data_IF_664372640671
#
_entry.id   IF_664372640671
#
_cell.length_a   1.000
_cell.length_b   1.000
_cell.length_c   1.000
_cell.angle_alpha   90.00
_cell.angle_beta   90.00
_cell.angle_gamma   90.00
#
_symmetry.space_group_name_H-M   'P 1'
#
loop_
_entity.id
_entity.type
_entity.pdbx_description
1 polymer ?
#
# COMPACT_ATOMS: atom_id res chain seq x y z
N UNK A 1 8.20 9.40 2.27
CA UNK A 1 8.26 9.54 0.73
C UNK A 1 7.32 10.63 0.07
N UNK A 2 7.75 11.53 -0.52
CA UNK A 2 6.91 13.14 -1.36
C UNK A 2 8.15 13.62 -2.46
N UNK A 3 7.20 14.40 -3.33
CA UNK A 3 7.56 15.29 -4.15
C UNK A 3 8.57 16.26 -3.62
N UNK A 4 7.71 16.76 -2.53
CA UNK A 4 8.40 17.82 -1.94
C UNK A 4 8.12 17.93 -0.47
N UNK A 5 8.98 18.77 0.83
CA UNK A 5 8.73 18.73 1.90
C UNK A 5 9.00 20.30 2.51
N UNK A 6 8.33 20.68 2.77
CA UNK A 6 8.13 22.66 3.55
C UNK A 6 9.42 22.29 4.33
N UNK A 7 9.97 23.51 4.49
CA UNK A 7 10.79 23.37 5.84
C UNK A 7 10.02 23.69 7.36
N UNK A 8 8.87 24.21 7.18
CA UNK A 8 8.21 24.23 8.65
C UNK A 8 7.79 22.50 8.70
N UNK A 9 7.28 21.48 7.46
CA UNK A 9 7.55 19.94 7.89
C UNK A 9 8.73 19.31 8.17
N UNK A 10 9.54 19.59 7.90
CA UNK A 10 11.24 19.55 8.24
C UNK A 10 11.35 18.92 9.47
N UNK A 11 11.23 20.84 9.86
CA UNK A 11 11.50 21.10 11.25
C UNK A 11 10.87 20.01 12.23
N UNK A 12 9.32 20.04 12.00
CA UNK A 12 8.55 19.40 12.89
C UNK A 12 8.79 17.84 12.47
N UNK A 13 9.23 17.39 11.64
CA UNK A 13 9.79 15.20 11.96
C UNK A 13 11.06 15.71 12.58
N UNK A 14 11.78 16.41 12.30
CA UNK A 14 12.87 16.54 13.37
C UNK A 14 12.64 16.59 14.90
N UNK A 15 12.08 17.17 15.11
CA UNK A 15 11.63 17.72 16.24
C UNK A 15 10.67 16.00 16.71
N UNK A 16 9.97 15.63 16.11
CA UNK A 16 9.29 14.09 16.28
C UNK A 16 10.31 13.16 16.98
N UNK A 17 11.23 13.31 15.71
CA UNK A 17 12.26 12.31 15.89
C UNK A 17 13.54 12.48 17.24
N UNK A 18 13.42 13.56 17.61
CA UNK A 18 14.18 13.18 18.81
C UNK A 18 13.60 13.21 20.08
N UNK A 19 12.38 13.63 19.66
CA UNK A 19 11.21 13.49 20.79
C UNK A 19 10.59 11.96 21.55
N UNK A 20 10.61 11.37 20.60
CA UNK A 20 10.49 10.03 20.55
C UNK A 20 11.18 8.78 20.50
N UNK A 21 12.49 9.39 20.29
CA UNK A 21 13.90 8.61 19.84
C UNK A 21 13.81 7.67 18.75
N UNK A 22 13.41 8.25 17.38
CA UNK A 22 13.34 6.92 16.54
C UNK A 22 13.97 7.73 15.39
N UNK A 23 14.65 7.03 14.04
CA UNK A 23 15.08 7.64 13.06
C UNK A 23 13.88 7.53 12.10
N UNK A 24 13.72 9.10 11.38
CA UNK A 24 12.86 9.41 10.24
C UNK A 24 13.76 9.60 9.37
N UNK A 25 13.82 8.73 8.24
CA UNK A 25 14.39 8.82 7.01
C UNK A 25 13.06 9.63 5.73
N UNK A 26 13.36 11.46 5.36
CA UNK A 26 12.49 11.63 4.43
C UNK A 26 13.39 10.69 3.13
N UNK A 27 12.62 10.66 2.13
CA UNK A 27 12.72 9.84 0.83
C UNK A 27 12.27 11.10 -0.13
N UNK A 28 12.73 11.78 -1.24
CA UNK A 28 12.28 12.69 -2.42
C UNK A 28 12.16 11.76 -3.61
N UNK A 29 11.21 11.88 -4.14
CA UNK A 29 10.98 11.24 -5.63
C UNK A 29 10.78 12.48 -6.98
N UNK A 30 11.27 12.22 -7.67
CA UNK A 30 11.64 13.34 -8.69
C UNK A 30 10.08 12.65 -9.65
N UNK A 31 9.42 13.23 -9.91
CA UNK A 31 7.91 13.45 -10.26
C UNK A 31 8.03 12.86 -11.73
N UNK A 32 8.94 13.26 -12.50
CA UNK A 32 9.16 14.00 -13.97
C UNK A 32 8.69 12.58 -14.61
N UNK A 33 9.31 11.26 -14.33
CA UNK A 33 8.66 10.12 -14.63
C UNK A 33 7.81 9.35 -14.52
N UNK A 34 6.25 10.60 -13.79
CA UNK A 34 5.34 9.88 -13.72
C UNK A 34 4.28 10.03 -14.54
N UNK A 35 4.73 11.54 -15.27
CA UNK A 35 3.86 12.59 -15.85
C UNK A 35 2.94 11.31 -16.69
N UNK A 36 3.61 10.08 -17.41
CA UNK A 36 3.13 9.43 -18.23
C UNK A 36 1.92 7.92 -17.97
N UNK A 37 1.89 8.42 -16.57
CA UNK A 37 1.04 7.18 -15.69
C UNK A 37 -0.09 7.56 -15.69
N UNK A 38 -1.53 6.71 -16.08
CA UNK A 38 -2.78 7.50 -15.45
C UNK A 38 -2.95 8.67 -13.97
N UNK A 39 -3.68 9.48 -14.54
CA UNK A 39 -4.34 10.20 -13.16
C UNK A 39 -5.48 10.76 -13.11
N UNK A 40 -6.19 10.60 -12.22
CA UNK A 40 -7.85 11.26 -12.13
C UNK A 40 -7.59 12.77 -10.93
N UNK A 41 -8.90 13.32 -10.96
CA UNK A 41 -8.91 14.32 -10.77
C UNK A 41 -9.33 13.54 -8.86
N UNK A 42 -9.41 12.95 -8.61
CA UNK A 42 -9.93 11.62 -7.06
C UNK A 42 -8.53 11.19 -6.72
N UNK A 43 -7.42 11.19 -7.71
CA UNK A 43 -6.02 10.17 -7.60
C UNK A 43 -5.20 10.48 -7.82
N UNK A 44 -4.13 10.96 -6.94
CA UNK A 44 -2.98 11.99 -7.29
C UNK A 44 -1.17 10.73 -7.52
N UNK A 45 -0.96 11.60 -8.24
CA UNK A 45 0.38 10.37 -8.31
C UNK A 45 0.66 10.12 -7.16
N UNK A 46 0.47 10.27 -5.94
CA UNK A 46 0.89 9.98 -4.77
C UNK A 46 0.77 8.89 -4.66
N UNK A 47 -0.38 8.27 -5.23
CA UNK A 47 -0.68 6.76 -5.10
C UNK A 47 0.37 5.50 -4.82
N UNK A 48 1.27 6.27 -6.59
CA UNK A 48 2.33 5.52 -7.13
C UNK A 48 3.80 5.39 -6.17
N UNK A 49 3.74 6.74 -5.13
CA UNK A 49 4.87 6.60 -4.65
C UNK A 49 5.35 5.33 -3.50
N UNK A 50 3.97 4.63 -3.29
CA UNK A 50 4.46 2.94 -2.90
C UNK A 50 5.03 2.30 -3.66
N UNK A 51 4.76 2.31 -4.96
CA UNK A 51 5.38 1.91 -5.41
C UNK A 51 7.21 1.12 -5.92
N UNK A 52 7.53 2.64 -5.80
CA UNK A 52 8.51 3.41 -5.95
C UNK A 52 9.23 3.34 -4.82
N UNK A 53 8.86 3.29 -3.34
CA UNK A 53 9.07 2.88 -1.86
C UNK A 53 9.79 1.60 -1.99
N UNK A 54 8.32 0.69 -2.65
CA UNK A 54 9.25 -0.97 -2.50
C UNK A 54 9.91 -0.95 -3.71
N UNK A 55 10.29 -0.53 -4.64
CA UNK A 55 11.74 -0.98 -5.63
C UNK A 55 12.57 -0.25 -5.06
N UNK A 56 12.80 1.22 -4.48
CA UNK A 56 13.73 1.41 -3.86
C UNK A 56 14.81 0.78 -2.59
N UNK A 57 13.32 0.57 -1.56
CA UNK A 57 13.62 0.52 -0.38
C UNK A 57 14.05 -1.40 -0.45
N UNK A 58 13.52 -2.29 -1.73
CA UNK A 58 14.04 -3.61 -1.49
C UNK A 58 15.76 -3.64 -2.21
N UNK A 59 16.56 -2.67 -2.71
CA UNK A 59 17.74 -2.57 -2.33
C UNK A 59 18.30 -2.34 -0.95
N UNK A 60 17.89 -2.18 0.21
CA UNK A 60 18.01 -1.73 1.37
C UNK A 60 17.64 -2.88 2.44
N UNK A 61 16.72 -3.04 2.60
CA UNK A 61 16.24 -3.95 3.61
C UNK A 61 14.97 -5.05 2.63
N UNK A 62 14.78 -6.17 3.69
CA UNK A 62 14.02 -7.47 2.92
C UNK A 62 12.75 -7.68 3.44
N UNK A 63 12.20 -6.18 4.24
CA UNK A 63 10.74 -6.55 4.67
C UNK A 63 10.60 -4.70 4.80
N UNK A 64 8.94 -4.91 4.63
CA UNK A 64 8.61 -3.06 4.86
C UNK A 64 7.46 -3.53 5.38
N UNK A 65 6.92 -2.81 6.71
CA UNK A 65 5.59 -2.02 7.08
C UNK A 65 5.06 -0.93 5.90
N UNK A 66 4.31 -0.99 4.72
CA UNK A 66 3.94 0.43 4.81
C UNK A 66 2.48 0.56 5.31
N UNK A 67 1.93 1.71 5.55
CA UNK A 67 1.06 2.46 6.25
C UNK A 67 0.28 3.74 5.25
N UNK A 68 -0.98 3.54 5.35
CA UNK A 68 -1.38 4.85 5.09
C UNK A 68 -1.70 6.20 5.75
N UNK A 69 -1.58 7.37 5.28
CA UNK A 69 -1.07 8.56 6.33
C UNK A 69 -2.24 8.63 7.33
N UNK A 70 -3.61 7.92 6.64
CA UNK A 70 -4.47 8.43 7.65
C UNK A 70 -5.00 7.13 8.85
N UNK A 71 -3.65 5.93 8.90
CA UNK A 71 -3.87 5.18 9.64
C UNK A 71 -3.82 5.68 11.06
N UNK A 72 -4.21 4.88 12.02
CA UNK A 72 -3.94 5.13 13.32
C UNK A 72 -3.57 3.55 13.83
N UNK A 73 -2.50 3.49 14.70
CA UNK A 73 -1.89 2.32 15.06
C UNK A 73 -2.34 2.30 16.57
N UNK A 74 -3.51 1.54 17.44
CA UNK A 74 -3.69 1.57 18.53
C UNK A 74 -3.19 -0.13 19.47
N UNK A 75 -2.09 -0.49 18.58
CA UNK A 75 -1.56 -1.71 18.98
C UNK A 75 -0.18 -2.39 18.96
N UNK A 76 0.41 -3.05 19.53
CA UNK A 76 1.60 -3.53 19.03
C UNK A 76 1.93 -4.37 18.13
N UNK A 77 2.84 -3.86 17.34
CA UNK A 77 3.43 -4.26 16.08
C UNK A 77 4.00 -5.62 15.85
N UNK A 78 4.51 -6.58 16.87
CA UNK A 78 5.40 -7.20 17.71
C UNK A 78 5.09 -8.46 16.75
N UNK A 79 3.83 -9.05 16.78
CA UNK A 79 3.01 -9.87 15.60
C UNK A 79 3.49 -10.30 14.41
N UNK A 80 3.16 -8.56 13.92
CA UNK A 80 3.90 -8.50 12.42
C UNK A 80 4.77 -8.83 12.14
N UNK A 81 6.12 -8.94 13.36
CA UNK A 81 7.53 -8.88 12.67
C UNK A 81 7.83 -9.91 12.77
N UNK A 82 7.26 -11.15 13.83
CA UNK A 82 7.43 -12.12 14.24
C UNK A 82 6.63 -12.75 13.00
N UNK A 83 5.84 -12.73 11.88
CA UNK A 83 5.41 -13.28 10.89
C UNK A 83 6.34 -13.61 9.87
N UNK A 84 6.16 -14.71 9.86
CA UNK A 84 7.01 -15.83 8.53
C UNK A 84 6.41 -15.18 7.03
N UNK A 85 6.74 -14.79 5.87
CA UNK A 85 6.67 -14.22 4.93
C UNK A 85 7.95 -14.92 3.54
N UNK A 86 8.35 -15.83 4.20
CA UNK A 86 9.19 -16.72 3.43
C UNK A 86 8.94 -16.91 2.24
N UNK A 87 7.77 -17.28 2.32
CA UNK A 87 6.64 -17.96 0.65
C UNK A 87 5.70 -16.91 0.30
N UNK A 88 5.45 -15.53 0.74
CA UNK A 88 4.47 -15.44 0.40
C UNK A 88 5.27 -13.48 0.44
N UNK A 89 4.81 -12.82 -0.14
CA UNK A 89 4.81 -11.28 -1.28
C UNK A 89 4.36 -10.53 0.10
N UNK A 90 2.84 -10.18 0.89
CA UNK A 90 2.77 -9.70 1.85
C UNK A 90 1.83 -10.58 2.99
N UNK A 91 1.64 -9.89 3.50
CA UNK A 91 0.48 -9.96 5.00
C UNK A 91 -0.36 -8.69 4.50
N UNK A 92 -1.85 -8.79 4.30
CA UNK A 92 -2.56 -7.70 3.98
C UNK A 92 -3.76 -8.20 4.69
N UNK A 93 -4.93 -7.35 4.61
CA UNK A 93 -6.38 -7.04 5.69
C UNK A 93 -7.41 -7.18 4.31
N UNK A 94 -8.10 -8.46 3.85
CA UNK A 94 -9.49 -8.24 3.39
C UNK A 94 -10.53 -7.60 2.74
N UNK A 95 -10.35 -6.58 1.86
CA UNK A 95 -11.61 -5.93 1.98
C UNK A 95 -13.22 -6.16 2.78
N UNK A 96 -14.47 -5.33 2.96
CA UNK A 96 -15.38 -5.95 3.04
C UNK A 96 -16.28 -6.41 2.04
N UNK A 97 -17.24 -7.34 2.57
CA UNK A 97 -17.88 -8.01 1.70
C UNK A 97 -18.87 -6.95 0.12
N UNK A 98 -18.97 -6.03 0.82
CA UNK A 98 -19.36 -4.98 -0.25
C UNK A 98 -18.21 -4.30 -1.43
N UNK A 99 -17.23 -4.36 -0.97
CA UNK A 99 -16.47 -4.33 -2.09
C UNK A 99 -16.12 -5.21 -2.42
N UNK A 100 -15.97 -6.50 -2.11
CA UNK A 100 -15.50 -7.88 -2.83
C UNK A 100 -16.92 -8.46 -3.60
N UNK A 101 -18.25 -8.08 -3.54
CA UNK A 101 -18.97 -7.63 -4.77
C UNK A 101 -18.78 -7.20 -6.01
N UNK A 102 -18.62 -5.50 -5.48
CA UNK A 102 -18.57 -5.13 -6.40
C UNK A 102 -17.05 -4.79 -7.71
N UNK A 103 -16.09 -5.75 -6.83
CA UNK A 103 -14.93 -5.80 -7.70
C UNK A 103 -15.27 -6.78 -8.39
N UNK A 104 -15.53 -8.30 -8.26
CA UNK A 104 -16.01 -9.38 -9.02
C UNK A 104 -16.87 -8.42 -9.78
N UNK A 105 -17.69 -7.93 -10.02
CA UNK A 105 -18.32 -6.90 -11.33
C UNK A 105 -17.82 -6.41 -12.16
N UNK A 106 -16.87 -5.61 -11.61
CA UNK A 106 -16.10 -4.79 -12.36
C UNK A 106 -14.82 -5.32 -13.09
N UNK A 107 -14.17 -6.10 -12.10
CA UNK A 107 -12.52 -7.07 -12.06
C UNK A 107 -12.98 -8.65 -13.30
N UNK A 108 -13.66 -8.82 -13.10
CA UNK A 108 -14.30 -10.10 -13.51
C UNK A 108 -13.47 -10.97 -14.30
N UNK A 109 -12.84 -10.37 -14.94
CA UNK A 109 -11.72 -11.20 -15.54
C UNK A 109 -10.34 -11.52 -15.28
N UNK A 110 -10.54 -11.01 -13.91
CA UNK A 110 -9.04 -11.00 -12.74
C UNK A 110 -9.53 -12.47 -11.96
N UNK A 111 -10.84 -12.54 -11.81
CA UNK A 111 -11.23 -13.84 -10.68
C UNK A 111 -10.74 -13.29 -9.11
N UNK A 112 -10.86 -12.14 -9.11
CA UNK A 112 -10.37 -11.87 -7.56
C UNK A 112 -11.35 -12.09 -6.20
N UNK A 113 -12.27 -12.76 -6.61
CA UNK A 113 -13.28 -13.33 -5.48
C UNK A 113 -12.82 -13.71 -4.22
N UNK A 114 -13.48 -13.30 -3.42
CA UNK A 114 -12.84 -13.43 -1.83
C UNK A 114 -11.70 -13.43 -1.36
N UNK A 115 -10.45 -12.61 -2.76
CA UNK A 115 -9.22 -12.65 -2.13
C UNK A 115 -8.45 -11.16 -2.64
N UNK A 116 -9.60 -10.22 -2.61
CA UNK A 116 -9.48 -8.61 -2.94
C UNK A 116 -9.42 -8.46 -1.13
N UNK A 117 -7.96 -7.43 -1.59
CA UNK A 117 -7.61 -6.60 0.21
C UNK A 117 -7.55 -5.39 0.29
N UNK A 118 -7.63 -4.75 1.03
CA UNK A 118 -7.20 -3.23 1.05
C UNK A 118 -6.07 -3.00 1.06
N UNK A 119 -5.29 -2.40 0.22
CA UNK A 119 -4.05 -1.62 0.14
C UNK A 119 -3.34 -1.04 1.57
N UNK A 120 -4.11 -0.27 2.05
CA UNK A 120 -3.74 1.12 3.37
C UNK A 120 -2.67 0.19 4.43
N UNK A 121 -2.63 -0.70 4.91
CA UNK A 121 -1.40 -1.53 5.30
C UNK A 121 -1.57 -3.03 4.78
N UNK A 122 -0.13 -3.03 4.19
CA UNK A 122 0.65 -3.91 3.44
C UNK A 122 2.18 -4.45 4.19
N UNK A 123 2.08 -5.53 5.08
CA UNK A 123 3.43 -5.71 5.26
C UNK A 123 4.54 -6.73 4.28
N UNK A 124 5.41 -6.48 3.57
CA UNK A 124 5.63 -6.99 2.57
C UNK A 124 7.00 -7.35 2.51
N UNK A 125 7.48 -8.74 1.78
CA UNK A 125 8.56 -8.98 1.39
C UNK A 125 9.27 -8.51 0.03
N UNK A 126 9.95 -7.51 0.41
CA UNK A 126 10.71 -6.82 -0.34
C UNK A 126 11.86 -8.01 -1.12
N UNK A 127 12.09 -8.91 -0.71
CA UNK A 127 12.85 -9.70 -1.21
C UNK A 127 12.28 -10.13 -2.48
N UNK A 128 11.46 -10.65 -2.02
CA UNK A 128 10.22 -11.51 -3.21
C UNK A 128 9.79 -10.51 -4.67
N UNK A 129 9.21 -8.84 -4.18
CA UNK A 129 9.14 -8.13 -4.42
C UNK A 129 10.08 -7.44 -5.75
N UNK A 130 11.05 -7.41 -5.78
CA UNK A 130 12.29 -7.00 -6.32
C UNK A 130 12.41 -8.74 -7.13
N UNK A 131 12.75 -10.05 -7.09
CA UNK A 131 12.77 -11.08 -7.70
C UNK A 131 11.67 -10.68 -8.44
N UNK A 132 10.33 -11.11 -8.21
CA UNK A 132 9.49 -11.30 -9.26
C UNK A 132 8.97 -9.54 -10.20
N UNK A 133 9.84 -8.67 -10.21
CA UNK A 133 9.87 -7.43 -10.66
C UNK A 133 8.33 -6.81 -10.95
N UNK A 134 8.15 -6.63 -9.49
CA UNK A 134 6.38 -5.93 -9.29
C UNK A 134 6.26 -5.13 -9.32
N UNK A 135 6.91 -4.25 -9.14
CA UNK A 135 6.87 -2.72 -9.19
C UNK A 135 7.14 -2.45 -10.93
N UNK A 136 7.91 -3.39 -11.99
CA UNK A 136 7.76 -3.00 -13.69
C UNK A 136 6.01 -3.64 -14.11
N UNK A 137 6.21 -4.95 -13.50
CA UNK A 137 5.01 -5.54 -13.65
C UNK A 137 3.48 -4.51 -13.38
N UNK A 138 3.46 -4.03 -12.22
CA UNK A 138 2.13 -2.68 -11.82
C UNK A 138 2.15 -1.91 -12.85
N UNK A 139 3.45 -1.54 -13.16
CA UNK A 139 3.34 0.32 -14.13
C UNK A 139 2.87 -0.51 -15.81
N UNK A 140 3.03 -1.56 -15.72
CA UNK A 140 2.76 -2.41 -16.81
C UNK A 140 1.06 -2.34 -17.15
N UNK A 141 0.63 -2.95 -15.92
CA UNK A 141 -1.19 -2.48 -16.20
C UNK A 141 -1.49 -1.65 -16.18
N UNK A 142 -0.95 -0.48 -15.29
CA UNK A 142 -1.33 0.91 -15.50
C UNK A 142 -1.21 1.37 -16.48
N UNK A 143 -0.24 0.95 -17.13
CA UNK A 143 -0.41 1.46 -18.68
C UNK A 143 -0.88 0.95 -19.85
N UNK A 144 -1.55 -0.23 -19.70
CA UNK A 144 -2.29 -1.22 -20.37
C UNK A 144 -3.77 -0.80 -20.83
N UNK A 145 -3.98 -1.29 -21.88
CA UNK A 145 -5.60 -1.20 -22.20
C UNK A 145 -6.91 -1.79 -20.52
N UNK A 146 -6.10 -2.65 -19.94
CA UNK A 146 -7.60 -2.83 -18.86
C UNK A 146 -7.23 -1.32 -17.75
N UNK A 147 -6.23 -0.65 -17.46
CA UNK A 147 -6.28 1.17 -16.66
C UNK A 147 -7.55 1.31 -16.56
N UNK A 148 -8.50 1.47 -17.55
CA UNK A 148 -9.67 2.14 -17.77
C UNK A 148 -10.51 1.10 -16.57
N UNK A 149 -10.13 0.48 -16.27
CA UNK A 149 -11.15 -0.68 -15.68
C UNK A 149 -10.84 -0.52 -13.90
N UNK A 150 -9.62 0.33 -13.47
CA UNK A 150 -9.08 0.40 -12.43
C UNK A 150 -9.74 1.64 -12.01
N UNK A 151 -10.79 1.30 -10.79
CA UNK A 151 -11.34 2.37 -10.29
C UNK A 151 -10.40 3.00 -8.70
N UNK A 152 -9.48 2.19 -8.43
CA UNK A 152 -8.40 1.59 -7.40
C UNK A 152 -7.02 1.43 -7.34
N UNK A 153 -6.69 2.21 -8.72
CA UNK A 153 -5.64 1.64 -9.49
C UNK A 153 -4.15 1.19 -8.87
N UNK A 154 -3.59 1.62 -7.81
CA UNK A 154 -2.96 0.57 -6.85
C UNK A 154 -3.36 -0.56 -6.43
N UNK A 155 -4.31 -0.49 -5.79
CA UNK A 155 -4.88 -1.63 -4.85
C UNK A 155 -5.26 -2.97 -5.75
N UNK A 156 -6.15 -2.06 -6.77
CA UNK A 156 -6.17 -3.56 -7.89
C UNK A 156 -5.40 -4.14 -8.35
N UNK A 157 -4.54 -3.29 -8.69
CA UNK A 157 -2.94 -3.72 -9.58
C UNK A 157 -2.64 -4.55 -8.48
N UNK A 158 -2.25 -4.02 -7.26
CA UNK A 158 -1.73 -4.96 -6.29
C UNK A 158 -2.58 -6.50 -6.18
N UNK A 159 -3.94 -6.20 -6.03
CA UNK A 159 -4.39 -7.33 -5.64
C UNK A 159 -4.16 -8.29 -6.90
N UNK A 160 -4.65 -7.78 -8.20
CA UNK A 160 -4.26 -8.67 -9.94
C UNK A 160 -2.63 -9.64 -9.68
N UNK A 161 -1.82 -8.61 -8.99
CA UNK A 161 -0.59 -9.14 -8.97
C UNK A 161 0.03 -9.99 -7.91
N UNK A 162 -0.79 -10.30 -6.89
CA UNK A 162 -0.45 -11.00 -5.82
C UNK A 162 -1.60 -11.86 -5.38
N UNK A 163 -2.29 -11.94 -6.14
CA UNK A 163 -3.38 -13.14 -5.95
C UNK A 163 -2.58 -14.62 -5.74
N UNK A 164 -3.22 -15.30 -4.63
CA UNK A 164 -2.43 -16.28 -4.34
C UNK A 164 -1.49 -16.36 -3.21
N UNK A 165 -0.47 -15.05 -3.39
CA UNK A 165 0.86 -14.74 -3.15
C UNK A 165 0.62 -14.02 -1.71
N UNK A 166 -0.65 -13.86 -0.55
CA UNK A 166 -0.74 -13.23 0.56
C UNK A 166 -1.15 -14.07 1.50
N UNK A 167 -0.98 -13.60 3.18
CA UNK A 167 -1.16 -13.97 3.73
C UNK A 167 -2.23 -13.06 4.63
N UNK A 168 -3.54 -13.56 4.80
CA UNK A 168 -4.55 -12.96 5.26
C UNK A 168 -4.36 -12.83 6.70
N UNK A 169 -4.24 -11.20 7.33
CA UNK A 169 -4.40 -10.71 8.56
C UNK A 169 -5.53 -10.94 8.72
N UNK A 170 -5.74 -10.78 10.41
CA UNK A 170 -7.17 -10.42 11.10
C UNK A 170 -7.43 -9.14 10.89
N UNK A 171 -9.14 -9.26 10.59
CA UNK A 171 -9.63 -7.53 10.40
C UNK A 171 -8.94 -6.37 11.08
N UNK A 172 -8.54 -6.72 12.66
CA UNK A 172 -8.18 -5.14 13.35
C UNK A 172 -7.22 -4.47 12.84
N UNK A 173 -5.98 -5.35 12.27
CA UNK A 173 -5.20 -4.63 11.47
C UNK A 173 -4.90 -3.58 10.06
N UNK A 174 -6.44 -3.86 9.98
CA UNK A 174 -6.86 -2.96 8.53
C UNK A 174 -8.39 -2.54 8.90
N UNK A 175 -8.65 -2.06 9.59
CA UNK A 175 -10.35 -1.56 10.05
C UNK A 175 -10.85 -0.32 9.39
N UNK A 176 -11.63 0.26 8.30
CA UNK A 176 -12.14 1.57 8.20
C UNK A 176 -13.18 1.79 9.21
N UNK A 177 -12.81 2.43 10.18
CA UNK A 177 -13.56 3.53 11.01
C UNK A 177 -14.40 4.54 10.59
N UNK A 178 -15.31 5.01 10.89
CA UNK A 178 -16.16 5.93 10.28
C UNK A 178 -16.16 6.63 11.56
N UNK A 179 -16.65 8.02 11.80
CA UNK A 179 -17.18 8.77 13.10
C UNK A 179 -18.09 8.37 13.71
N UNK A 180 -19.26 7.50 13.01
CA UNK A 180 -20.24 7.08 13.20
C UNK A 180 -20.34 5.42 14.24
N UNK A 181 -18.83 5.52 14.17
CA UNK A 181 -18.40 3.81 15.03
C UNK A 181 -18.32 4.60 16.48
N UNK A 182 -17.37 5.96 16.74
CA UNK A 182 -17.06 6.36 17.93
C UNK A 182 -18.33 6.98 18.47
N UNK A 183 -19.62 7.53 18.05
CA UNK A 183 -20.54 7.60 18.20
C UNK A 183 -21.62 6.20 18.57
N UNK A 184 -21.54 5.46 19.62
CA UNK A 184 -22.00 4.65 20.26
C UNK A 184 -23.26 5.44 21.09
N UNK A 185 -24.66 4.56 20.39
CA UNK A 185 -25.81 5.23 21.65
C UNK A 185 -25.87 4.32 22.73
#
# INVERSE_FOLDING_TARGET
ICDSYSPCFVKYIERLAVQHHIKISLYLIKVESLEVLPQTKVWSRAMYFRLFAFDYLSKKVNTLLYLDADVVCKGSLQDLLQLDLTEKIAAVVKDVDSIQNKVNERLRAFNLQGGYFNSGVVFVNLKLWKENALTEKAFLLLAGKEADSFKYPDQDVLNILLQDKVIFLPRPYNTIYTIKSELKD
#
